data_IF_325038793979
#
_entry.id   IF_325038793979
#
_cell.length_a   1.000
_cell.length_b   1.000
_cell.length_c   1.000
_cell.angle_alpha   90.00
_cell.angle_beta   90.00
_cell.angle_gamma   90.00
#
_symmetry.space_group_name_H-M   'P 1'
#
loop_
_entity.id
_entity.type
_entity.pdbx_description
1 polymer ?
#
# COMPACT_ATOMS: atom_id res chain seq x y z
N UNK A 1 -31.09 -16.25 -49.77
CA UNK A 1 -30.22 -15.29 -49.57
C UNK A 1 -30.07 -14.23 -48.72
N UNK A 2 -29.78 -14.64 -47.70
CA UNK A 2 -29.39 -12.78 -47.20
C UNK A 2 -28.96 -13.51 -45.62
N UNK A 3 -27.21 -13.27 -46.24
CA UNK A 3 -26.29 -13.06 -45.09
C UNK A 3 -26.64 -11.95 -44.10
N UNK A 4 -26.84 -12.66 -42.49
CA UNK A 4 -26.74 -11.49 -41.88
C UNK A 4 -25.19 -11.86 -41.20
N UNK A 5 -24.36 -10.43 -41.61
CA UNK A 5 -23.07 -9.85 -40.99
C UNK A 5 -22.97 -10.23 -39.49
N UNK A 6 -22.03 -11.28 -38.94
CA UNK A 6 -21.66 -10.99 -37.28
C UNK A 6 -21.22 -9.43 -37.05
N UNK A 7 -21.49 -8.91 -35.78
CA UNK A 7 -20.87 -8.41 -35.06
C UNK A 7 -19.72 -9.41 -34.64
N UNK A 8 -18.39 -8.85 -35.03
CA UNK A 8 -17.14 -9.29 -34.37
C UNK A 8 -16.42 -8.21 -33.60
N UNK A 9 -16.09 -8.94 -31.98
CA UNK A 9 -15.53 -8.40 -31.07
C UNK A 9 -14.94 -7.07 -30.51
N UNK A 10 -15.73 -6.83 -29.26
CA UNK A 10 -14.59 -6.34 -28.43
C UNK A 10 -15.00 -6.18 -26.86
N UNK A 11 -15.26 -7.48 -26.42
CA UNK A 11 -15.50 -7.69 -24.88
C UNK A 11 -14.33 -7.64 -23.72
N UNK A 12 -13.09 -7.71 -24.68
CA UNK A 12 -11.63 -8.13 -23.55
C UNK A 12 -11.27 -6.42 -23.47
N UNK A 13 -11.26 -5.41 -24.12
CA UNK A 13 -10.89 -4.36 -23.47
C UNK A 13 -11.71 -3.59 -22.67
N UNK A 14 -13.15 -3.32 -22.91
CA UNK A 14 -13.82 -2.92 -21.73
C UNK A 14 -14.33 -3.67 -20.21
N UNK A 15 -13.70 -5.02 -20.42
CA UNK A 15 -13.58 -5.96 -19.34
C UNK A 15 -11.81 -5.41 -18.95
N UNK A 16 -11.21 -5.10 -19.07
CA UNK A 16 -9.94 -4.79 -18.76
C UNK A 16 -10.13 -3.48 -18.11
N UNK A 17 -10.47 -2.59 -19.17
CA UNK A 17 -10.88 -0.84 -18.77
C UNK A 17 -11.62 -1.15 -17.51
N UNK A 18 -12.51 -1.60 -17.04
CA UNK A 18 -13.77 -1.69 -15.87
C UNK A 18 -12.84 -2.72 -14.83
N UNK A 19 -11.93 -3.39 -15.22
CA UNK A 19 -11.09 -4.09 -14.25
C UNK A 19 -9.64 -3.04 -13.67
N UNK A 20 -9.35 -2.19 -14.32
CA UNK A 20 -8.19 -1.33 -14.15
C UNK A 20 -9.21 0.26 -13.26
N UNK A 21 -9.81 0.73 -13.74
CA UNK A 21 -10.93 1.21 -12.86
C UNK A 21 -11.60 0.77 -11.46
N UNK A 22 -11.86 -0.67 -11.26
CA UNK A 22 -12.22 -1.32 -10.13
C UNK A 22 -10.80 -1.38 -8.96
N UNK A 23 -9.91 -1.77 -9.66
CA UNK A 23 -8.93 -1.39 -8.87
C UNK A 23 -8.47 0.10 -8.68
N UNK A 24 -8.47 0.98 -9.38
CA UNK A 24 -7.73 2.50 -9.29
C UNK A 24 -9.30 2.69 -8.19
N UNK A 25 -9.97 2.47 -8.12
CA UNK A 25 -10.90 2.73 -6.90
C UNK A 25 -10.79 2.06 -5.54
N UNK A 26 -10.15 0.65 -5.64
CA UNK A 26 -9.74 0.33 -4.56
C UNK A 26 -8.81 0.61 -3.97
N UNK A 27 -7.77 1.50 -4.77
CA UNK A 27 -6.60 1.90 -4.16
C UNK A 27 -6.63 2.95 -3.85
N UNK A 28 -7.76 3.99 -4.01
CA UNK A 28 -8.30 5.32 -3.53
C UNK A 28 -8.71 4.86 -2.38
N UNK A 29 -9.69 4.51 -2.23
CA UNK A 29 -10.00 3.98 -0.92
C UNK A 29 -9.49 3.49 0.15
N UNK A 30 -8.18 2.72 -0.31
CA UNK A 30 -7.17 2.23 0.64
C UNK A 30 -6.23 3.96 0.54
N UNK A 31 -5.81 4.30 -0.03
CA UNK A 31 -5.04 5.99 -0.02
C UNK A 31 -6.27 6.43 1.02
N UNK A 32 -7.53 6.75 1.24
CA UNK A 32 -8.21 7.09 2.22
C UNK A 32 -8.06 6.84 3.68
N UNK A 33 -8.02 5.53 3.57
CA UNK A 33 -8.32 4.79 5.00
C UNK A 33 -6.52 5.02 5.57
N UNK A 34 -5.55 5.27 4.69
CA UNK A 34 -4.40 5.39 5.31
C UNK A 34 -4.10 7.07 5.65
N UNK A 35 -4.74 7.91 4.55
CA UNK A 35 -4.67 8.85 5.18
C UNK A 35 -5.64 9.71 6.40
N UNK A 36 -6.30 9.00 6.63
CA UNK A 36 -6.87 8.93 7.84
C UNK A 36 -6.40 8.15 9.32
N UNK A 37 -5.60 7.08 8.85
CA UNK A 37 -4.47 6.50 10.08
C UNK A 37 -3.42 7.22 10.14
N UNK A 38 -3.11 7.90 9.09
CA UNK A 38 -1.85 8.65 9.42
C UNK A 38 -1.89 9.35 10.59
N UNK A 39 -3.35 10.29 10.30
CA UNK A 39 -3.99 11.46 11.94
C UNK A 39 -3.91 10.59 13.12
N UNK A 40 -4.18 9.10 13.15
CA UNK A 40 -4.25 8.35 14.41
C UNK A 40 -3.12 8.28 14.63
N UNK A 41 -2.29 8.25 13.71
CA UNK A 41 -0.92 7.73 13.97
C UNK A 41 0.12 9.10 14.66
N UNK A 42 0.03 10.01 13.71
CA UNK A 42 0.05 11.21 14.56
C UNK A 42 0.13 12.03 15.51
N UNK A 43 -1.58 11.40 16.21
CA UNK A 43 -1.68 12.00 17.35
C UNK A 43 -1.16 10.98 18.53
N UNK A 44 -0.75 10.12 18.44
CA UNK A 44 -0.17 8.83 19.05
C UNK A 44 1.22 8.75 19.19
N UNK A 45 2.37 8.99 18.02
CA UNK A 45 3.59 8.80 17.81
C UNK A 45 4.72 9.55 19.06
N UNK A 46 5.31 9.29 19.02
CA UNK A 46 6.05 10.04 19.91
C UNK A 46 7.01 10.78 19.16
N UNK A 47 7.66 12.08 19.44
CA UNK A 47 8.42 13.12 19.36
C UNK A 47 9.31 13.16 17.92
N UNK A 48 10.13 11.68 18.81
CA UNK A 48 11.37 11.14 17.65
C UNK A 48 10.58 10.67 15.99
N UNK A 49 9.42 10.01 15.93
CA UNK A 49 8.82 9.72 14.72
C UNK A 49 8.13 10.71 14.45
N UNK A 50 7.66 11.66 14.89
CA UNK A 50 6.22 12.82 13.89
C UNK A 50 6.81 13.25 12.59
N UNK A 51 8.21 13.74 11.91
CA UNK A 51 8.80 14.30 11.32
C UNK A 51 8.27 12.59 10.20
N UNK A 52 8.70 11.60 10.29
CA UNK A 52 8.56 10.44 9.56
C UNK A 52 6.77 10.40 9.20
N UNK A 53 5.98 10.20 10.52
CA UNK A 53 4.45 10.36 10.24
C UNK A 53 3.86 11.22 9.32
N UNK A 54 4.22 12.40 9.67
CA UNK A 54 3.99 13.89 8.38
C UNK A 54 4.32 13.33 7.15
N UNK A 55 5.53 12.68 6.98
CA UNK A 55 5.92 13.26 5.35
C UNK A 55 5.27 11.55 4.55
N UNK A 56 4.70 10.53 5.51
CA UNK A 56 4.15 9.14 5.04
C UNK A 56 2.72 10.06 4.96
N UNK A 57 2.15 10.90 5.97
CA UNK A 57 0.73 11.57 5.78
C UNK A 57 0.71 11.97 4.54
N UNK A 58 1.66 13.39 4.32
CA UNK A 58 1.43 13.85 2.67
C UNK A 58 1.63 13.03 1.44
N UNK A 59 2.75 11.68 1.71
CA UNK A 59 2.55 11.37 0.51
C UNK A 59 1.63 10.45 0.06
N UNK A 60 0.59 10.21 1.13
CA UNK A 60 -0.73 9.43 1.26
C UNK A 60 -1.44 10.51 0.27
N UNK A 61 -1.63 11.44 0.28
CA UNK A 61 -2.42 12.79 0.67
C UNK A 61 -2.23 13.11 -1.24
N UNK A 62 -1.00 13.76 -1.44
CA UNK A 62 -0.18 13.44 -2.77
C UNK A 62 -0.69 12.53 -3.56
N UNK A 63 -0.55 11.02 -3.60
CA UNK A 63 -1.03 10.22 -3.98
C UNK A 63 -2.63 9.72 -4.49
N UNK A 64 -3.43 10.08 -3.16
CA UNK A 64 -5.02 9.79 -3.40
C UNK A 64 -5.79 11.09 -4.08
N UNK A 65 -4.34 12.19 -4.20
CA UNK A 65 -4.83 13.46 -5.67
C UNK A 65 -4.52 12.82 -6.64
N UNK A 66 -3.46 12.14 -7.12
CA UNK A 66 -3.08 11.58 -8.32
C UNK A 66 -4.18 10.55 -8.79
N UNK A 67 -4.58 9.34 -7.91
CA UNK A 67 -5.81 8.48 -7.92
C UNK A 67 -7.29 9.13 -8.48
N UNK A 68 -7.75 9.65 -7.63
CA UNK A 68 -8.90 10.76 -8.10
C UNK A 68 -8.74 11.33 -9.68
N UNK A 69 -7.82 11.65 -10.09
CA UNK A 69 -6.96 12.24 -11.15
C UNK A 69 -7.34 11.12 -12.38
N UNK A 70 -6.52 9.73 -11.90
CA UNK A 70 -7.09 9.04 -13.01
C UNK A 70 -8.10 7.92 -12.86
N UNK A 71 -8.76 8.20 -12.28
CA UNK A 71 -10.24 7.96 -12.24
C UNK A 71 -11.17 8.49 -12.90
N UNK A 72 -10.62 9.98 -12.79
CA UNK A 72 -11.40 10.89 -13.89
C UNK A 72 -11.43 10.54 -15.39
N UNK A 73 -9.73 10.48 -15.83
CA UNK A 73 -9.21 10.00 -16.77
C UNK A 73 -9.41 8.91 -17.75
N UNK A 74 -10.63 7.98 -16.53
CA UNK A 74 -10.83 6.96 -17.02
C UNK A 74 -12.46 6.92 -17.91
N UNK A 75 -12.98 7.93 -16.78
CA UNK A 75 -13.96 8.28 -17.20
C UNK A 75 -15.10 7.57 -15.61
N UNK A 76 -14.47 7.55 -14.82
CA UNK A 76 -15.15 7.29 -13.59
C UNK A 76 -15.06 7.99 -12.75
N UNK A 77 -16.64 8.05 -11.26
CA UNK A 77 -16.21 8.94 -10.57
C UNK A 77 -15.38 8.68 -9.63
N UNK A 78 -14.30 9.76 -8.79
CA UNK A 78 -13.86 9.18 -7.83
C UNK A 78 -14.48 9.18 -6.51
N UNK A 79 -14.52 7.85 -5.55
CA UNK A 79 -15.65 7.81 -4.54
C UNK A 79 -14.70 8.70 -3.33
N UNK A 80 -15.52 9.36 -2.82
CA UNK A 80 -15.34 9.80 -1.52
C UNK A 80 -14.88 9.67 -0.57
N UNK A 81 -14.37 10.02 0.11
CA UNK A 81 -13.31 9.47 1.47
C UNK A 81 -14.69 9.64 2.56
N UNK A 82 -14.52 8.44 3.63
CA UNK A 82 -15.74 8.35 4.49
C UNK A 82 -15.71 9.16 5.57
N UNK A 83 -16.48 9.63 6.17
CA UNK A 83 -16.01 10.43 7.78
C UNK A 83 -15.59 10.02 8.51
N UNK A 84 -15.19 8.27 8.42
CA UNK A 84 -14.32 7.51 9.38
C UNK A 84 -14.26 6.30 8.79
N UNK A 85 -13.17 5.26 9.30
CA UNK A 85 -12.36 4.39 9.49
C UNK A 85 -12.33 3.48 10.32
N UNK A 86 -12.80 1.92 10.25
CA UNK A 86 -12.49 1.16 11.43
C UNK A 86 -11.36 0.91 11.52
N UNK A 87 -10.43 1.03 12.44
CA UNK A 87 -9.03 0.68 12.53
C UNK A 87 -8.88 -0.96 12.91
N UNK A 88 -7.35 -1.45 12.67
CA UNK A 88 -7.39 -2.84 12.55
C UNK A 88 -7.34 -3.67 14.28
N UNK A 89 -7.17 -2.28 15.15
CA UNK A 89 -7.11 -2.60 16.27
C UNK A 89 -6.90 -1.21 17.11
N UNK A 90 -7.01 -1.73 18.86
CA UNK A 90 -6.73 -0.50 19.13
C UNK A 90 -5.18 0.33 19.69
N UNK A 91 -5.58 1.78 19.01
CA UNK A 91 -4.04 2.26 19.30
C UNK A 91 -3.98 3.34 20.78
N UNK A 92 -3.37 3.15 21.29
CA UNK A 92 -4.04 3.63 23.06
C UNK A 92 -2.18 4.27 22.75
N UNK A 93 -1.44 4.18 22.66
CA UNK A 93 -0.15 4.10 22.67
C UNK A 93 0.95 4.43 21.51
N UNK A 94 2.43 5.02 21.80
CA UNK A 94 3.22 5.06 20.34
C UNK A 94 3.57 3.57 20.07
N UNK A 95 3.17 2.72 20.69
CA UNK A 95 4.08 1.36 19.79
C UNK A 95 3.06 0.44 19.66
N UNK A 96 1.91 0.64 19.91
CA UNK A 96 0.65 1.09 18.93
C UNK A 96 0.50 1.69 17.26
N UNK A 97 1.09 2.86 17.88
CA UNK A 97 1.06 3.63 16.35
C UNK A 97 1.62 3.40 15.07
N UNK A 98 2.89 2.46 15.70
CA UNK A 98 3.98 2.35 15.03
C UNK A 98 3.59 1.00 14.50
N UNK A 99 2.93 -0.02 15.28
CA UNK A 99 2.43 -1.34 14.73
C UNK A 99 1.01 -1.04 13.45
N UNK A 100 0.52 0.50 13.99
CA UNK A 100 -0.64 0.71 13.00
C UNK A 100 -0.22 1.03 11.45
N UNK A 101 0.67 2.43 11.68
CA UNK A 101 1.46 2.39 10.20
C UNK A 101 2.32 1.19 9.75
N UNK A 102 3.05 0.53 10.24
CA UNK A 102 3.38 -0.87 8.96
C UNK A 102 2.10 -1.18 8.94
N UNK A 103 0.85 -1.68 9.09
CA UNK A 103 -0.26 -2.14 8.71
C UNK A 103 -0.69 -1.51 7.56
N UNK A 104 -1.13 -0.29 8.03
CA UNK A 104 -1.84 0.79 6.64
C UNK A 104 -1.12 0.72 5.67
N UNK A 105 0.52 0.57 5.75
CA UNK A 105 1.74 0.19 4.65
C UNK A 105 1.55 -0.89 3.78
N UNK A 106 1.36 -1.95 4.82
CA UNK A 106 1.28 -3.35 3.90
C UNK A 106 -0.26 -3.67 3.05
N UNK A 107 -0.85 -3.44 3.47
CA UNK A 107 -2.50 -3.13 3.16
C UNK A 107 -2.32 -2.28 1.48
N UNK A 108 -1.79 -0.80 1.43
CA UNK A 108 -1.54 -0.20 0.98
C UNK A 108 -0.65 -1.00 -0.34
N UNK A 109 0.50 -1.18 -0.34
CA UNK A 109 1.05 -2.48 -0.91
C UNK A 109 0.68 -3.68 -1.35
N UNK A 110 -0.36 -4.18 -0.86
CA UNK A 110 -1.25 -5.46 -1.33
C UNK A 110 -2.37 -4.38 -2.20
N UNK A 111 -3.11 -3.77 -2.22
CA UNK A 111 -3.87 -3.20 -3.10
C UNK A 111 -3.36 -2.92 -4.59
N UNK A 112 -1.78 -1.98 -4.11
CA UNK A 112 -1.42 -1.57 -5.35
C UNK A 112 -0.68 -2.84 -6.47
N UNK A 113 -0.51 -3.97 -5.68
CA UNK A 113 -0.22 -5.08 -6.10
C UNK A 113 -1.21 -5.53 -6.95
N UNK A 114 -2.87 -5.51 -6.85
CA UNK A 114 -4.02 -5.32 -7.47
C UNK A 114 -3.80 -4.49 -8.79
N UNK A 115 -3.75 -3.62 -8.52
CA UNK A 115 -3.61 -2.20 -9.49
C UNK A 115 -2.55 -2.70 -10.24
N UNK A 116 -1.46 -2.90 -9.84
CA UNK A 116 -0.30 -3.44 -11.12
C UNK A 116 -0.44 -4.29 -11.75
N UNK A 117 -1.41 -5.48 -11.27
CA UNK A 117 -1.51 -6.59 -12.28
C UNK A 117 -3.19 -6.20 -13.14
N UNK A 118 -3.90 -5.28 -12.68
CA UNK A 118 -5.08 -4.92 -13.64
C UNK A 118 -4.87 -3.40 -15.02
N UNK A 119 -3.71 -3.19 -14.19
CA UNK A 119 -3.55 -1.54 -15.02
C UNK A 119 -2.27 -1.88 -16.69
N UNK A 120 -2.06 -1.13 -17.08
CA UNK A 120 -0.99 -1.24 -17.94
C UNK A 120 0.18 -0.11 -18.66
N UNK A 121 0.81 -0.01 -19.17
CA UNK A 121 1.91 0.88 -19.47
C UNK A 121 2.09 2.12 -18.17
N UNK A 122 1.87 3.20 -18.54
CA UNK A 122 2.10 4.53 -17.52
C UNK A 122 1.78 3.88 -16.03
N UNK A 123 0.29 3.63 -15.77
CA UNK A 123 -0.26 3.07 -14.85
C UNK A 123 -0.06 2.06 -14.10
N UNK A 124 0.45 1.07 -15.05
CA UNK A 124 1.52 -0.10 -14.26
C UNK A 124 2.35 0.31 -13.07
N UNK A 125 3.35 1.45 -14.18
CA UNK A 125 4.36 1.94 -13.77
C UNK A 125 4.42 2.43 -12.40
N UNK A 126 3.45 3.39 -12.22
CA UNK A 126 3.23 4.09 -11.44
C UNK A 126 2.98 3.51 -9.73
N UNK A 127 1.62 2.44 -10.48
CA UNK A 127 1.47 1.58 -9.43
C UNK A 127 2.72 0.70 -8.72
N UNK A 128 3.30 0.31 -9.17
CA UNK A 128 4.66 -0.73 -8.77
C UNK A 128 5.61 0.39 -8.56
N UNK A 129 5.55 1.90 -8.83
CA UNK A 129 6.28 2.81 -7.96
C UNK A 129 5.71 3.14 -6.21
N UNK A 130 3.99 3.25 -6.48
CA UNK A 130 3.33 3.29 -5.32
C UNK A 130 3.39 1.83 -4.15
N UNK A 131 3.78 1.12 -5.00
CA UNK A 131 3.49 -0.59 -4.29
C UNK A 131 5.31 -0.55 -3.71
N UNK A 132 6.02 0.10 -4.04
CA UNK A 132 7.37 0.09 -3.90
C UNK A 132 7.87 0.58 -2.25
N UNK A 133 7.32 2.02 -2.99
CA UNK A 133 7.08 3.15 -1.54
C UNK A 133 6.47 2.96 -0.01
N UNK A 134 5.39 2.37 -0.51
CA UNK A 134 4.39 1.67 0.60
C UNK A 134 5.49 0.17 1.48
N UNK A 135 5.45 -0.30 0.53
CA UNK A 135 6.55 -1.66 1.25
C UNK A 135 7.81 -1.51 1.63
N UNK A 136 8.74 -0.14 1.81
CA UNK A 136 9.55 0.69 1.82
C UNK A 136 8.89 0.85 3.35
N UNK A 137 8.22 1.93 3.37
CA UNK A 137 7.92 2.54 4.07
C UNK A 137 7.76 1.65 5.85
N UNK A 138 6.24 0.20 5.14
CA UNK A 138 6.00 -0.65 6.47
C UNK A 138 7.54 -1.23 6.93
N UNK A 139 8.44 -1.48 6.20
CA UNK A 139 10.26 -2.23 6.74
C UNK A 139 10.27 -1.03 7.73
N UNK A 140 10.25 0.32 7.12
CA UNK A 140 10.49 1.29 8.21
C UNK A 140 10.14 1.70 9.53
N UNK A 141 8.42 1.18 8.91
CA UNK A 141 8.05 1.22 10.03
C UNK A 141 7.76 -0.17 11.72
N UNK A 142 7.90 -1.09 10.78
CA UNK A 142 8.50 -2.51 11.51
C UNK A 142 9.89 -2.09 12.22
N UNK A 143 10.22 -1.45 11.61
CA UNK A 143 12.33 -1.84 12.35
C UNK A 143 12.66 -3.44 12.27
N UNK A 144 12.05 -3.99 11.53
CA UNK A 144 12.38 -4.88 11.16
C UNK A 144 11.85 -5.52 9.90
N UNK A 145 13.38 -6.21 9.69
CA UNK A 145 12.86 -6.76 8.28
C UNK A 145 13.58 -8.42 8.23
N UNK A 146 12.64 -9.24 7.38
CA UNK A 146 12.74 -10.51 7.38
C UNK A 146 14.06 -11.09 7.30
N UNK A 147 14.67 -11.73 7.92
CA UNK A 147 15.64 -12.34 7.69
C UNK A 147 15.30 -13.52 6.17
N UNK A 148 15.89 -13.38 5.24
CA UNK A 148 15.58 -14.33 3.60
C UNK A 148 14.84 -15.50 4.26
N UNK A 149 14.00 -15.64 3.55
CA UNK A 149 13.18 -17.52 3.85
C UNK A 149 14.32 -18.42 4.41
N UNK A 150 14.22 -19.21 5.52
CA UNK A 150 15.25 -20.22 5.51
C UNK A 150 16.40 -19.56 6.13
N UNK A 151 16.63 -18.22 6.58
CA UNK A 151 17.43 -17.68 7.47
C UNK A 151 17.23 -17.03 8.90
N UNK A 152 15.80 -17.47 9.54
CA UNK A 152 15.25 -17.06 10.43
C UNK A 152 15.98 -18.31 11.54
N UNK A 153 15.94 -19.50 11.05
CA UNK A 153 16.38 -20.72 11.80
C UNK A 153 17.91 -20.72 12.30
N UNK A 154 18.91 -19.70 11.68
CA UNK A 154 19.81 -19.55 12.41
C UNK A 154 19.92 -18.36 13.12
N UNK A 155 19.62 -17.25 13.11
CA UNK A 155 19.42 -16.53 14.13
C UNK A 155 19.09 -16.92 15.09
N UNK A 156 18.11 -17.76 15.62
CA UNK A 156 17.73 -18.49 16.38
C UNK A 156 18.64 -19.21 17.12
N UNK A 157 20.12 -19.35 16.21
CA UNK A 157 21.07 -19.57 17.02
C UNK A 157 22.02 -19.25 17.93
N UNK A 158 21.78 -19.24 18.97
CA UNK A 158 22.92 -18.79 19.90
C UNK A 158 23.97 -18.55 19.70
N UNK A 159 24.84 -17.95 19.14
CA UNK A 159 26.74 -18.30 19.13
C UNK A 159 26.98 -18.53 20.41
N UNK A 160 27.17 -19.64 21.26
CA UNK A 160 28.52 -20.23 22.10
C UNK A 160 29.57 -18.97 21.56
N UNK A 161 30.00 -18.13 22.66
CA UNK A 161 30.99 -17.60 22.51
C UNK A 161 32.45 -18.65 22.50
N UNK A 162 32.96 -18.46 21.34
CA UNK A 162 34.49 -19.09 21.74
C UNK A 162 35.39 -18.40 22.37
N UNK A 163 36.11 -19.16 23.34
CA UNK A 163 36.93 -18.49 23.82
C UNK A 163 38.43 -18.05 23.26
N UNK A 164 39.01 -17.17 24.12
CA UNK A 164 39.77 -16.52 23.19
C UNK A 164 41.29 -17.56 23.86
N UNK A 165 42.29 -18.13 22.85
CA UNK A 165 43.37 -18.25 23.66
C UNK A 165 44.61 -17.46 24.19
N UNK A 166 44.71 -17.62 25.43
CA UNK A 166 45.68 -16.82 26.01
C UNK A 166 47.17 -17.52 25.76
N UNK A 167 48.06 -16.08 25.55
CA UNK A 167 49.52 -16.61 24.83
C UNK A 167 50.31 -16.54 25.83
#
# INVERSE_FOLDING_TARGET
>A
MSASTGTTGTPKAESTESAELRALQAALGAEHAAVYGYGVVGGKIGQARRADARAAYDAHRARRDELARSVRDLGGTPQAAAAGYALPFAVPDATAAVRLAAELEERVAGVYSDLVRAGTGARRRSAAEALREAAVRAVRWSGESVAFPGLAERAAATPTASATPQT
#
